data_IF_399772659700
#
_entry.id   IF_399772659700
#
_cell.length_a   1.000
_cell.length_b   1.000
_cell.length_c   1.000
_cell.angle_alpha   90.00
_cell.angle_beta   90.00
_cell.angle_gamma   90.00
#
_symmetry.space_group_name_H-M   'P 1'
#
loop_
_entity.id
_entity.type
_entity.pdbx_description
1 polymer ?
#
# COMPACT_ATOMS: atom_id res chain seq x y z
N UNK A 1 -8.13 18.33 23.98
CA UNK A 1 -6.71 17.12 23.86
C UNK A 1 -6.54 16.51 22.92
N UNK A 2 -4.90 16.92 22.25
CA UNK A 2 -4.77 16.25 20.70
C UNK A 2 -4.88 14.62 20.93
N UNK A 3 -5.66 14.34 20.10
CA UNK A 3 -5.44 12.75 19.57
C UNK A 3 -4.27 12.15 19.27
N UNK A 4 -4.10 10.69 20.23
CA UNK A 4 -2.57 10.67 19.89
C UNK A 4 -2.47 9.52 18.66
N UNK A 5 -1.22 9.69 18.03
CA UNK A 5 -1.23 9.13 16.62
C UNK A 5 -1.19 8.27 16.27
N UNK A 6 -1.25 6.66 17.58
CA UNK A 6 -1.48 5.85 17.56
C UNK A 6 -2.99 5.79 17.40
N UNK A 7 -4.00 6.52 18.08
CA UNK A 7 -5.43 6.06 17.86
C UNK A 7 -5.56 7.18 16.51
N UNK A 8 -5.43 7.83 16.16
CA UNK A 8 -5.60 8.47 14.26
C UNK A 8 -5.33 7.46 13.38
N UNK A 9 -4.49 6.58 13.62
CA UNK A 9 -3.71 5.65 12.60
C UNK A 9 -5.03 4.38 12.97
N UNK A 10 -4.90 3.79 13.98
CA UNK A 10 -6.09 3.24 14.06
C UNK A 10 -7.68 3.56 13.07
N UNK A 11 -7.83 4.27 14.01
CA UNK A 11 -9.44 5.22 13.59
C UNK A 11 -8.72 4.93 12.16
N UNK A 12 -8.23 5.46 11.50
CA UNK A 12 -8.14 6.11 10.17
C UNK A 12 -8.12 4.40 8.89
N UNK A 13 -7.47 3.06 9.68
CA UNK A 13 -7.78 1.68 9.73
C UNK A 13 -9.36 1.38 9.25
N UNK A 14 -9.63 1.13 10.84
CA UNK A 14 -10.93 1.19 10.90
C UNK A 14 -12.26 1.54 9.84
N UNK A 15 -12.46 3.12 9.96
CA UNK A 15 -13.31 3.76 8.55
C UNK A 15 -13.07 2.95 7.40
N UNK A 16 -11.78 2.93 7.09
CA UNK A 16 -10.79 2.63 6.11
C UNK A 16 -11.83 0.62 5.32
N UNK A 17 -11.90 -0.05 7.01
CA UNK A 17 -12.36 -1.15 6.79
C UNK A 17 -13.81 -0.78 6.59
N UNK A 18 -14.46 0.26 7.52
CA UNK A 18 -16.16 0.11 7.57
C UNK A 18 -16.58 0.64 5.63
N UNK A 19 -15.67 0.90 5.16
CA UNK A 19 -15.89 1.24 3.86
C UNK A 19 -15.85 2.49 3.22
N UNK A 20 -15.25 3.41 4.61
CA UNK A 20 -15.10 4.83 3.77
C UNK A 20 -14.59 4.98 2.67
N UNK A 21 -14.60 6.52 1.71
CA UNK A 21 -14.12 6.89 0.86
C UNK A 21 -13.05 6.74 0.52
N UNK A 22 -11.82 6.53 -0.12
CA UNK A 22 -10.23 6.76 -0.01
C UNK A 22 -10.22 8.14 0.05
N UNK A 23 -10.30 9.00 -0.40
CA UNK A 23 -10.17 9.72 -0.84
C UNK A 23 -10.71 10.76 0.83
N UNK A 24 -11.40 10.45 1.72
CA UNK A 24 -11.45 10.94 3.16
C UNK A 24 -10.64 10.72 3.98
N UNK A 25 -10.20 9.54 3.89
CA UNK A 25 -8.83 9.04 4.82
C UNK A 25 -7.39 9.87 4.12
N UNK A 26 -7.49 10.01 3.20
CA UNK A 26 -6.16 10.45 2.70
C UNK A 26 -5.61 11.49 3.94
N UNK A 27 -6.43 12.76 4.26
CA UNK A 27 -5.86 13.47 4.90
C UNK A 27 -5.32 13.47 6.58
N UNK A 28 -6.53 12.06 7.26
CA UNK A 28 -5.75 11.60 8.56
C UNK A 28 -4.44 10.54 8.32
N UNK A 29 -4.40 9.54 7.25
CA UNK A 29 -2.91 9.37 6.84
C UNK A 29 -1.99 10.37 6.67
N UNK A 30 -1.88 11.60 5.95
CA UNK A 30 -1.16 12.71 5.34
C UNK A 30 -0.51 13.26 7.21
N UNK A 31 -1.56 13.39 8.32
CA UNK A 31 -1.41 14.23 9.50
C UNK A 31 -0.76 12.73 10.09
N UNK A 32 -1.07 11.97 10.18
CA UNK A 32 -0.12 10.80 10.78
C UNK A 32 1.35 10.31 10.23
N UNK A 33 1.58 10.49 8.91
CA UNK A 33 2.91 10.64 8.35
C UNK A 33 3.78 12.31 8.77
N UNK A 34 3.22 13.33 8.76
CA UNK A 34 3.82 14.20 9.02
C UNK A 34 4.34 14.44 10.15
N UNK A 35 3.36 13.78 11.19
CA UNK A 35 3.71 13.79 12.63
C UNK A 35 4.42 12.67 13.32
N UNK A 36 4.51 11.73 12.44
CA UNK A 36 5.47 10.67 12.44
C UNK A 36 5.88 10.12 11.05
N UNK A 37 7.12 10.68 10.81
CA UNK A 37 7.54 10.76 9.49
C UNK A 37 8.55 9.08 9.51
N UNK A 38 8.85 8.50 10.81
CA UNK A 38 9.24 6.54 10.68
C UNK A 38 7.97 5.79 10.75
N UNK A 39 6.88 6.27 10.49
CA UNK A 39 5.76 4.97 10.82
C UNK A 39 5.77 4.36 9.14
N UNK A 40 6.25 3.18 8.49
CA UNK A 40 6.37 2.81 7.54
C UNK A 40 4.93 2.42 7.34
N UNK A 41 4.39 1.94 8.05
CA UNK A 41 2.87 1.24 7.80
C UNK A 41 2.14 2.20 7.03
N UNK A 42 2.24 3.88 8.36
CA UNK A 42 1.33 4.95 7.77
C UNK A 42 1.85 5.55 6.34
N UNK A 43 2.63 5.11 5.65
CA UNK A 43 3.25 5.33 4.01
C UNK A 43 2.76 4.46 3.24
N UNK A 44 2.63 3.40 3.90
CA UNK A 44 1.89 1.95 2.80
C UNK A 44 0.43 2.44 2.60
N UNK A 45 -0.42 2.84 3.91
CA UNK A 45 -1.63 3.12 4.00
C UNK A 45 -1.87 4.09 2.62
N UNK A 46 -1.18 5.25 3.13
CA UNK A 46 -0.97 6.74 2.16
C UNK A 46 -0.66 6.52 0.81
N UNK A 47 0.16 5.31 0.82
CA UNK A 47 0.53 4.91 -1.11
C UNK A 47 -0.85 4.32 -1.42
N UNK A 48 -1.26 3.23 -0.71
CA UNK A 48 -2.36 2.61 -0.91
C UNK A 48 -3.52 3.51 -1.65
N UNK A 49 -3.84 4.61 -0.73
CA UNK A 49 -5.27 5.40 -0.80
C UNK A 49 -4.69 5.98 -2.01
N UNK A 50 -3.48 6.68 -2.34
CA UNK A 50 -3.66 7.36 -3.44
C UNK A 50 -3.62 6.60 -4.93
N UNK A 51 -3.33 5.05 -4.63
CA UNK A 51 -3.40 4.39 -6.19
C UNK A 51 -4.98 4.51 -6.24
N UNK A 52 -5.74 4.23 -5.00
CA UNK A 52 -7.20 3.86 -5.23
C UNK A 52 -7.95 5.40 -6.07
N UNK A 53 -7.37 6.33 -5.53
CA UNK A 53 -8.03 7.59 -5.90
C UNK A 53 -7.04 8.44 -7.58
N UNK A 54 -6.73 7.48 -8.61
CA UNK A 54 -5.90 7.91 -9.29
C UNK A 54 -4.43 9.08 -9.39
N UNK A 55 -4.15 8.99 -8.04
CA UNK A 55 -2.78 10.12 -7.84
C UNK A 55 -1.23 9.07 -7.91
N UNK A 56 -1.25 8.61 -9.09
CA UNK A 56 0.32 7.49 -8.79
C UNK A 56 1.36 8.20 -8.52
N UNK A 57 1.93 9.44 -8.62
CA UNK A 57 3.02 10.34 -8.46
C UNK A 57 2.77 10.49 -7.31
N UNK A 58 1.78 10.72 -6.85
CA UNK A 58 1.55 10.51 -5.29
C UNK A 58 1.71 9.60 -4.26
N UNK A 59 1.23 8.45 -4.44
CA UNK A 59 1.72 7.38 -4.42
C UNK A 59 2.56 6.67 -4.60
N UNK A 60 3.57 7.17 -5.64
CA UNK A 60 5.11 6.49 -5.73
C UNK A 60 5.86 7.19 -4.81
N UNK A 61 5.63 8.68 -4.27
CA UNK A 61 6.55 9.13 -3.37
C UNK A 61 6.28 8.36 -2.35
N UNK A 62 4.97 7.89 -1.64
CA UNK A 62 4.42 7.47 -0.51
C UNK A 62 4.76 6.36 -0.17
N UNK A 63 4.79 5.24 -1.37
CA UNK A 63 5.33 3.81 -1.11
C UNK A 63 7.03 4.10 -1.14
N UNK A 64 7.42 5.04 -1.86
CA UNK A 64 8.70 4.99 -1.51
C UNK A 64 9.42 5.41 -0.26
N UNK A 65 8.96 6.13 0.31
CA UNK A 65 9.15 5.95 1.67
C UNK A 65 9.01 5.43 2.65
N UNK A 66 8.11 4.14 2.72
CA UNK A 66 7.36 3.24 3.27
C UNK A 66 8.85 2.17 2.69
N UNK A 67 9.18 2.11 1.74
CA UNK A 67 10.02 1.26 1.22
C UNK A 67 11.57 1.18 1.59
N UNK A 68 11.62 2.77 1.53
CA UNK A 68 13.10 3.36 2.21
C UNK A 68 12.98 3.12 4.15
N UNK A 69 12.11 2.94 4.83
CA UNK A 69 11.89 2.47 6.02
C UNK A 69 12.15 1.24 6.36
N UNK A 70 11.07 0.16 5.67
CA UNK A 70 10.92 -1.16 5.98
C UNK A 70 11.14 -1.68 3.93
N UNK A 71 12.73 -1.90 4.27
CA UNK A 71 13.08 -2.23 2.78
C UNK A 71 12.41 -4.33 2.20
N UNK A 72 12.38 -4.95 3.28
CA UNK A 72 11.48 -5.99 3.28
C UNK A 72 10.16 -5.78 3.80
N UNK A 73 9.28 -5.23 4.09
CA UNK A 73 8.00 -5.42 4.21
C UNK A 73 7.37 -5.60 2.69
N UNK A 74 6.86 -6.84 2.87
CA UNK A 74 6.29 -7.48 1.44
C UNK A 74 4.76 -6.27 1.09
N UNK A 75 4.36 -6.03 1.64
CA UNK A 75 2.78 -4.53 1.57
C UNK A 75 3.48 -3.66 0.96
N UNK A 76 4.88 -3.21 1.68
CA UNK A 76 4.93 -1.82 0.88
C UNK A 76 6.18 -1.90 -0.38
N UNK A 77 6.46 -3.44 -0.45
CA UNK A 77 7.27 -3.34 -2.09
C UNK A 77 5.88 -4.25 -3.20
N UNK A 78 4.70 -4.56 -2.49
CA UNK A 78 3.84 -4.28 -3.73
C UNK A 78 2.98 -3.16 -3.89
N UNK A 79 3.21 -2.14 -2.60
CA UNK A 79 2.80 -1.13 -3.24
C UNK A 79 3.61 0.02 -3.80
N UNK A 80 5.17 -0.67 -3.50
CA UNK A 80 5.95 0.61 -4.48
C UNK A 80 5.99 -0.24 -5.83
N UNK A 81 5.74 -1.14 -6.33
CA UNK A 81 5.61 -1.85 -7.66
C UNK A 81 4.20 -1.75 -8.33
N UNK A 82 3.13 -1.17 -7.77
CA UNK A 82 1.91 -0.81 -8.35
C UNK A 82 2.07 0.88 -8.64
N UNK A 83 2.60 1.21 -7.70
CA UNK A 83 2.59 2.97 -7.69
C UNK A 83 3.91 3.30 -9.27
N UNK A 84 4.76 2.62 -8.88
CA UNK A 84 6.01 2.53 -10.05
C UNK A 84 5.07 2.39 -11.47
N UNK A 85 4.24 0.78 -11.54
CA UNK A 85 3.56 1.14 -13.12
C UNK A 85 2.80 1.98 -13.28
N UNK A 86 2.12 2.30 -12.00
CA UNK A 86 0.85 3.27 -12.47
C UNK A 86 1.59 4.65 -12.78
N UNK A 87 2.35 4.75 -12.73
CA UNK A 87 2.94 6.10 -12.46
C UNK A 87 4.07 5.96 -14.03
N UNK A 88 4.46 5.00 -14.66
CA UNK A 88 4.73 4.72 -15.75
C UNK A 88 6.54 4.40 -15.13
N UNK A 89 6.79 4.28 -14.32
CA UNK A 89 8.39 3.97 -14.37
C UNK A 89 9.00 2.68 -14.56
N UNK A 90 10.03 2.71 -14.88
CA UNK A 90 10.99 1.00 -14.72
C UNK A 90 11.27 0.48 -13.52
N UNK A 91 11.64 -0.81 -13.58
CA UNK A 91 12.59 -1.72 -12.37
C UNK A 91 11.80 -2.20 -11.20
N UNK A 92 10.43 -2.59 -11.51
CA UNK A 92 9.62 -3.08 -10.38
C UNK A 92 9.80 -4.96 -10.37
N UNK A 93 10.45 -5.41 -10.97
CA UNK A 93 11.46 -6.54 -10.84
C UNK A 93 11.58 -7.00 -9.53
N UNK A 94 12.49 -6.28 -9.23
CA UNK A 94 13.64 -6.32 -7.93
C UNK A 94 12.49 -6.63 -6.76
N UNK A 95 11.56 -5.41 -6.81
CA UNK A 95 10.45 -5.37 -5.38
C UNK A 95 9.41 -6.68 -5.73
N UNK A 96 9.09 -6.96 -6.98
CA UNK A 96 8.07 -8.17 -7.19
C UNK A 96 8.59 -9.91 -6.57
N UNK A 97 10.34 -9.90 -7.11
CA UNK A 97 11.06 -10.81 -6.73
C UNK A 97 11.27 -11.03 -5.09
N UNK A 98 11.22 -9.88 -3.83
CA UNK A 98 10.99 -9.79 -2.77
C UNK A 98 10.02 -10.33 -2.01
N UNK A 99 8.76 -10.14 -2.63
CA UNK A 99 7.16 -10.49 -2.45
C UNK A 99 7.17 -11.91 -2.57
N UNK A 100 7.54 -12.32 -3.89
CA UNK A 100 7.57 -13.69 -4.43
C UNK A 100 8.25 -14.49 -3.25
N UNK A 101 9.77 -14.30 -2.76
CA UNK A 101 10.41 -14.92 -1.64
C UNK A 101 9.30 -14.70 0.17
N UNK A 102 9.00 -14.00 0.53
CA UNK A 102 8.24 -13.62 1.24
C UNK A 102 7.13 -14.47 1.67
N UNK A 103 6.91 -14.47 0.17
CA UNK A 103 5.47 -15.05 0.09
C UNK A 103 5.47 -16.78 -0.02
N UNK A 104 6.51 -17.06 -0.48
CA UNK A 104 7.22 -19.00 -0.59
C UNK A 104 7.90 -19.32 0.62
N UNK A 105 7.90 -18.60 1.55
CA UNK A 105 8.58 -18.65 2.87
C UNK A 105 7.41 -18.91 3.88
N UNK A 106 6.65 -18.01 4.21
CA UNK A 106 5.45 -17.89 5.16
C UNK A 106 3.83 -17.75 4.43
N UNK A 107 3.22 -18.49 4.74
CA UNK A 107 1.77 -18.73 4.13
C UNK A 107 0.97 -17.55 4.69
N UNK A 108 0.73 -17.20 5.88
CA UNK A 108 0.24 -16.15 6.35
C UNK A 108 0.65 -14.97 5.31
N UNK A 109 2.40 -14.62 5.12
CA UNK A 109 2.30 -13.34 4.28
C UNK A 109 1.34 -13.55 2.96
N UNK A 110 1.77 -14.96 2.55
CA UNK A 110 0.77 -15.08 1.28
C UNK A 110 -0.48 -14.85 1.31
N UNK A 111 -1.25 -15.33 2.08
CA UNK A 111 -2.67 -14.94 2.28
C UNK A 111 -2.73 -13.59 2.68
N UNK A 112 -2.20 -13.01 3.23
CA UNK A 112 -2.41 -11.37 3.73
C UNK A 112 -2.71 -10.02 2.21
N UNK A 113 -1.18 -10.51 1.62
CA UNK A 113 -0.91 -10.13 0.34
C UNK A 113 -2.05 -10.92 -0.30
N UNK A 114 -2.81 -11.42 -1.19
CA UNK A 114 -3.55 -11.95 -1.29
C UNK A 114 -5.15 -11.35 -1.38
N UNK A 115 -5.31 -11.47 0.10
CA UNK A 115 -6.30 -10.73 0.38
C UNK A 115 -6.39 -9.04 -0.10
N UNK A 116 -5.39 -8.13 0.05
CA UNK A 116 -4.83 -7.02 0.14
C UNK A 116 -5.36 -6.74 -1.46
N UNK A 117 -5.25 -7.71 -2.21
CA UNK A 117 -4.70 -7.72 -3.63
C UNK A 117 -6.26 -7.43 -4.34
N UNK A 118 -7.35 -8.40 -3.21
CA UNK A 118 -8.78 -8.89 -3.39
C UNK A 118 -9.36 -8.11 -3.36
N UNK A 119 -9.14 -7.33 -2.09
CA UNK A 119 -10.28 -6.32 -1.69
C UNK A 119 -9.62 -4.52 -2.71
N UNK A 120 -7.98 -4.54 -3.20
CA UNK A 120 -7.75 -3.65 -3.70
C UNK A 120 -8.75 -3.89 -5.38
N UNK A 121 -8.87 -4.97 -6.01
CA UNK A 121 -9.57 -5.32 -7.28
C UNK A 121 -10.91 -5.25 -6.77
N UNK A 122 -11.62 -5.56 -5.92
CA UNK A 122 -12.96 -4.97 -5.40
C UNK A 122 -13.59 -3.60 -5.24
N UNK A 123 -12.77 -2.90 -4.93
CA UNK A 123 -12.39 -1.15 -4.54
C UNK A 123 -12.18 -0.60 -5.90
N UNK A 124 -11.53 -1.36 -6.59
CA UNK A 124 -10.92 -0.97 -8.02
C UNK A 124 -11.01 -1.67 -9.06
N UNK A 125 -12.34 -2.83 -9.63
CA UNK A 125 -12.01 -3.90 -10.51
C UNK A 125 -11.20 -3.53 -11.78
N UNK A 126 -11.19 -2.25 -12.28
CA UNK A 126 -10.36 -1.97 -13.47
C UNK A 126 -8.66 -1.40 -13.54
N UNK A 127 -8.46 -2.06 -11.85
CA UNK A 127 -6.81 -1.57 -11.69
C UNK A 127 -5.87 -2.63 -12.12
N UNK A 128 -5.56 -2.43 -13.67
CA UNK A 128 -4.64 -2.68 -14.80
C UNK A 128 -3.57 -3.26 -13.96
N UNK A 129 -2.51 -2.07 -13.10
CA UNK A 129 -1.44 -2.97 -12.59
C UNK A 129 -1.21 -4.54 -11.65
N UNK A 130 -2.70 -3.64 -10.60
CA UNK A 130 -2.77 -4.37 -9.81
C UNK A 130 -2.95 -5.88 -10.01
N UNK A 131 -4.14 -6.11 -11.39
CA UNK A 131 -4.79 -7.14 -12.13
C UNK A 131 -2.86 -8.11 -12.53
N UNK A 132 -1.95 -7.54 -13.02
CA UNK A 132 -0.73 -7.66 -13.50
C UNK A 132 0.24 -8.11 -12.73
N UNK A 133 -0.26 -7.29 -11.09
CA UNK A 133 0.74 -7.51 -10.21
C UNK A 133 0.28 -9.32 -9.07
N UNK A 134 -1.25 -9.03 -9.13
CA UNK A 134 -1.64 -10.47 -8.93
C UNK A 134 -0.99 -11.41 -9.69
N UNK A 135 -1.22 -11.11 -10.99
CA UNK A 135 -0.64 -12.76 -12.00
C UNK A 135 0.70 -12.77 -11.35
N UNK A 136 1.63 -12.21 -11.56
CA UNK A 136 2.88 -12.31 -11.15
C UNK A 136 3.34 -12.97 -9.93
N UNK A 137 2.86 -12.89 -9.46
CA UNK A 137 2.47 -13.37 -7.37
C UNK A 137 1.95 -14.49 -7.74
N UNK A 138 0.72 -15.21 -8.13
CA UNK A 138 -0.24 -16.06 -7.67
C UNK A 138 -0.42 -17.01 -9.40
N UNK A 139 0.04 -16.52 -10.56
CA UNK A 139 -0.39 -17.56 -11.25
C UNK A 139 0.95 -17.77 -12.35
#
# INVERSE_FOLDING_TARGET
>A
MSESLETLFDQGLEKYQAGEEPENLIPTFQEVCDRDPKNSAAWTCLAWLYMLVDKPQKALKAASKSVKLEPRDPQAQVNLALAMLDAGEKGVRKHIEIVEQAIGFDQRIKDTIKENIDEGLTRKPDWKSLQRVNKWLFE
#
